data_IF_908754653718
#
_entry.id   IF_908754653718
#
_cell.length_a   1.000
_cell.length_b   1.000
_cell.length_c   1.000
_cell.angle_alpha   90.00
_cell.angle_beta   90.00
_cell.angle_gamma   90.00
#
_symmetry.space_group_name_H-M   'P 1'
#
loop_
_entity.id
_entity.type
_entity.pdbx_description
1 polymer ?
#
# COMPACT_ATOMS: atom_id res chain seq x y z
N UNK A 1 9.21 4.79 2.15
CA UNK A 1 8.83 5.45 3.83
C UNK A 1 8.43 7.05 3.53
N UNK A 2 7.61 7.55 4.50
CA UNK A 2 6.84 8.91 4.18
C UNK A 2 7.51 9.63 5.43
N UNK A 3 8.17 10.94 5.35
CA UNK A 3 7.92 11.93 6.33
C UNK A 3 6.75 12.03 7.60
N UNK A 4 6.67 12.32 8.68
CA UNK A 4 5.56 12.44 9.44
C UNK A 4 4.98 13.64 8.68
N UNK A 5 3.82 13.84 9.18
CA UNK A 5 2.66 14.99 9.20
C UNK A 5 3.10 16.18 10.33
N UNK A 6 3.87 15.92 11.34
CA UNK A 6 3.66 17.29 12.37
C UNK A 6 4.89 18.15 12.13
N UNK A 7 5.63 18.42 10.94
CA UNK A 7 6.39 19.33 10.97
C UNK A 7 5.62 20.68 10.62
N UNK A 8 5.82 21.51 11.05
CA UNK A 8 5.01 22.65 10.85
C UNK A 8 5.89 23.87 10.06
N UNK A 9 6.95 23.39 9.79
CA UNK A 9 8.08 24.37 9.23
C UNK A 9 8.00 24.08 8.05
N UNK A 10 8.29 25.15 6.83
CA UNK A 10 8.35 25.45 5.46
C UNK A 10 9.24 24.27 5.38
N UNK A 11 9.62 23.38 5.40
CA UNK A 11 10.59 22.18 5.22
C UNK A 11 9.21 20.99 5.04
N UNK A 12 8.59 21.32 6.08
CA UNK A 12 7.44 20.41 6.51
C UNK A 12 6.13 20.57 5.45
N UNK A 13 5.95 21.49 4.66
CA UNK A 13 5.14 21.70 3.51
C UNK A 13 5.49 20.58 2.42
N UNK A 14 6.60 21.14 2.22
CA UNK A 14 7.23 20.01 0.86
C UNK A 14 7.74 18.82 1.06
N UNK A 15 7.58 18.20 2.46
CA UNK A 15 7.45 16.95 2.32
C UNK A 15 6.23 16.76 2.06
N UNK A 16 4.98 16.75 2.71
CA UNK A 16 3.71 16.63 2.85
C UNK A 16 3.44 16.77 1.36
N UNK A 17 3.59 17.65 0.22
CA UNK A 17 4.03 17.57 -0.96
C UNK A 17 4.40 16.45 -1.42
N UNK A 18 5.16 16.06 -1.57
CA UNK A 18 6.13 14.76 -1.94
C UNK A 18 5.29 13.61 -1.41
N UNK A 19 4.69 13.81 -0.01
CA UNK A 19 4.11 12.23 0.24
C UNK A 19 2.15 12.49 -0.25
N UNK A 20 2.16 13.29 -0.79
CA UNK A 20 0.92 13.20 -1.48
C UNK A 20 1.41 12.74 -3.04
N UNK A 21 2.57 13.16 -3.48
CA UNK A 21 2.87 12.86 -5.12
C UNK A 21 3.28 11.58 -5.23
N UNK A 22 3.82 10.78 -3.77
CA UNK A 22 4.65 9.52 -3.53
C UNK A 22 2.74 8.45 -3.20
N UNK A 23 1.57 9.05 -2.69
CA UNK A 23 0.61 8.40 -2.82
C UNK A 23 -0.20 8.12 -4.16
N UNK A 24 -0.06 8.99 -4.67
CA UNK A 24 -0.56 9.07 -6.52
C UNK A 24 -0.26 7.90 -7.12
N UNK A 25 1.12 7.50 -6.64
CA UNK A 25 1.51 6.32 -7.38
C UNK A 25 2.02 5.21 -6.31
N UNK A 26 1.00 4.64 -5.56
CA UNK A 26 1.03 3.85 -4.57
C UNK A 26 -0.04 2.77 -4.66
N UNK A 27 0.41 1.74 -5.34
CA UNK A 27 -0.54 0.59 -5.37
C UNK A 27 -0.82 -0.34 -4.17
N UNK A 28 -0.34 0.44 -3.13
CA UNK A 28 -0.74 -1.02 -1.84
C UNK A 28 -0.27 0.05 -0.59
N UNK A 29 -0.64 0.84 0.86
CA UNK A 29 -0.57 1.30 1.58
C UNK A 29 -0.42 0.90 3.33
N UNK A 30 0.50 1.19 3.53
CA UNK A 30 0.76 0.38 5.15
C UNK A 30 0.19 1.44 6.09
N UNK A 31 -0.87 1.68 6.93
CA UNK A 31 -0.49 2.78 7.92
C UNK A 31 -0.41 1.97 9.03
N UNK A 32 1.14 2.48 10.21
CA UNK A 32 1.67 2.08 11.36
C UNK A 32 1.30 2.94 12.40
N UNK A 33 0.12 2.61 13.42
CA UNK A 33 -0.68 2.96 14.41
C UNK A 33 0.33 2.65 15.42
N UNK A 34 0.43 2.99 16.88
CA UNK A 34 0.55 2.82 17.95
C UNK A 34 -0.55 2.35 18.76
N UNK A 35 -0.57 1.02 18.96
CA UNK A 35 -1.28 -0.14 19.85
C UNK A 35 -1.69 0.45 20.98
N UNK A 36 -0.78 1.17 21.97
CA UNK A 36 -1.26 1.66 22.87
C UNK A 36 -2.18 2.75 22.80
N UNK A 37 -2.14 3.72 21.86
CA UNK A 37 -2.77 4.77 21.41
C UNK A 37 -4.01 4.12 20.94
N UNK A 38 -4.13 3.40 20.52
CA UNK A 38 -5.40 2.88 19.98
C UNK A 38 -6.49 2.37 20.69
N UNK A 39 -5.77 1.69 21.72
CA UNK A 39 -6.54 1.26 23.04
C UNK A 39 -7.08 2.45 24.07
N UNK A 40 -6.33 3.29 24.22
CA UNK A 40 -6.36 4.68 25.06
C UNK A 40 -7.61 5.02 24.40
N UNK A 41 -7.46 5.49 23.06
CA UNK A 41 -8.69 6.34 22.33
C UNK A 41 -9.97 5.48 21.81
N UNK A 42 -9.99 3.71 21.87
CA UNK A 42 -10.92 3.08 22.03
C UNK A 42 -11.76 3.16 23.68
N UNK A 43 -10.84 3.58 24.66
CA UNK A 43 -11.45 3.29 25.92
C UNK A 43 -11.68 4.69 26.52
N UNK A 44 -11.25 5.92 25.78
CA UNK A 44 -11.47 7.34 26.00
C UNK A 44 -13.08 7.47 25.16
N UNK A 45 -13.60 6.53 24.25
CA UNK A 45 -15.00 6.99 23.11
C UNK A 45 -14.53 7.30 22.42
N UNK A 46 -13.41 7.62 22.38
CA UNK A 46 -12.90 9.20 20.94
C UNK A 46 -12.87 8.14 19.63
N UNK A 47 -13.75 8.87 18.74
CA UNK A 47 -14.39 8.24 17.26
C UNK A 47 -12.63 8.16 16.35
N UNK A 48 -12.37 7.14 15.72
CA UNK A 48 -10.78 7.18 15.43
C UNK A 48 -10.83 8.56 14.49
N UNK A 49 -11.00 9.03 13.36
CA UNK A 49 -11.37 10.37 12.52
C UNK A 49 -10.81 11.09 13.62
N UNK A 50 -11.13 11.49 14.74
CA UNK A 50 -10.58 12.05 15.77
C UNK A 50 -9.30 12.27 16.38
N UNK A 51 -9.16 10.82 16.90
CA UNK A 51 -7.85 10.48 17.31
C UNK A 51 -6.69 9.88 16.43
N UNK A 52 -6.75 10.04 15.17
CA UNK A 52 -6.23 9.32 14.11
C UNK A 52 -6.53 10.50 13.10
N UNK A 53 -6.30 11.55 12.81
CA UNK A 53 -7.07 12.55 11.94
C UNK A 53 -5.93 12.45 10.80
N UNK A 54 -4.97 12.52 10.62
CA UNK A 54 -3.63 12.36 9.55
C UNK A 54 -4.26 11.16 8.65
N UNK A 55 -4.13 9.62 9.70
CA UNK A 55 -4.23 8.53 9.19
C UNK A 55 -5.48 8.42 8.65
N UNK A 56 -6.94 8.92 9.02
CA UNK A 56 -7.81 8.81 8.75
C UNK A 56 -8.09 9.68 7.55
N UNK A 57 -7.77 10.38 6.94
CA UNK A 57 -7.27 11.45 6.06
C UNK A 57 -6.69 10.83 4.53
N UNK A 58 -5.62 9.98 5.44
CA UNK A 58 -5.17 9.16 4.28
C UNK A 58 -5.72 8.01 4.37
N UNK A 59 -6.64 7.32 4.96
CA UNK A 59 -6.93 6.07 4.66
C UNK A 59 -8.23 6.36 3.70
N UNK A 60 -8.96 7.32 4.12
CA UNK A 60 -10.41 8.22 2.87
C UNK A 60 -9.26 8.62 1.53
N UNK A 61 -8.36 9.13 1.44
CA UNK A 61 -7.82 9.35 0.18
C UNK A 61 -7.73 7.79 -0.23
N UNK A 62 -7.05 6.80 0.06
CA UNK A 62 -6.78 5.69 -0.56
C UNK A 62 -8.07 5.07 -0.69
N UNK A 63 -8.76 5.09 0.09
CA UNK A 63 -10.31 4.65 -0.66
C UNK A 63 -10.69 5.41 -1.73
N UNK A 64 -11.05 6.58 -1.86
CA UNK A 64 -11.23 7.05 -3.39
C UNK A 64 -10.56 6.27 -4.09
N UNK A 65 -9.27 6.30 -4.10
CA UNK A 65 -8.38 5.91 -5.29
C UNK A 65 -8.38 4.66 -5.60
N UNK A 66 -9.39 3.93 -4.96
CA UNK A 66 -8.73 2.36 -4.92
C UNK A 66 -7.47 1.76 -4.83
N UNK A 67 -6.90 2.34 -3.63
CA UNK A 67 -5.70 1.89 -3.17
C UNK A 67 -5.88 0.99 -2.02
N UNK A 68 -5.46 -0.47 -1.55
CA UNK A 68 -5.70 -1.49 -0.73
C UNK A 68 -4.73 -0.62 0.61
N UNK A 69 -5.21 -0.68 1.66
CA UNK A 69 -4.66 -0.33 3.28
C UNK A 69 -4.49 -1.41 3.82
N UNK A 70 -3.33 -1.54 4.42
CA UNK A 70 -2.78 -2.68 5.80
C UNK A 70 -2.60 -1.27 6.77
N UNK A 71 -3.97 -1.97 8.24
CA UNK A 71 -3.55 -0.83 9.38
C UNK A 71 -2.66 -2.21 10.27
N UNK A 72 -1.34 -1.60 10.68
CA UNK A 72 -0.27 -2.26 11.06
C UNK A 72 -0.67 -1.41 12.83
N UNK A 73 -0.76 -2.17 13.93
CA UNK A 73 -0.92 -1.92 15.07
C UNK A 73 0.19 -2.42 15.15
N UNK A 74 1.06 -1.49 15.78
CA UNK A 74 2.41 -2.03 16.17
C UNK A 74 2.60 -1.43 18.06
N UNK A 75 3.58 -2.33 18.10
CA UNK A 75 4.46 -1.78 19.41
C UNK A 75 3.70 -3.01 20.58
N UNK A 76 2.66 -4.01 19.98
CA UNK A 76 2.64 -5.13 20.66
C UNK A 76 3.12 -5.99 21.69
N UNK A 77 4.59 -5.78 21.95
CA UNK A 77 5.07 -6.00 22.88
C UNK A 77 5.46 -5.16 24.23
N UNK A 78 5.00 -3.87 23.89
CA UNK A 78 4.87 -3.53 25.08
C UNK A 78 3.60 -3.48 26.07
N UNK A 79 2.69 -4.52 25.47
CA UNK A 79 1.10 -4.91 25.49
C UNK A 79 1.57 -6.12 26.54
N UNK A 80 2.20 -7.24 25.97
CA UNK A 80 2.63 -8.54 26.59
C UNK A 80 3.78 -8.28 27.33
N UNK A 81 4.46 -7.18 27.48
CA UNK A 81 5.66 -7.25 28.14
C UNK A 81 4.99 -6.85 29.76
N UNK A 82 4.06 -5.65 29.27
CA UNK A 82 3.23 -5.75 31.15
C UNK A 82 2.89 -6.94 31.51
N UNK A 83 2.57 -7.91 30.44
CA UNK A 83 1.55 -8.73 31.01
C UNK A 83 2.42 -10.49 31.92
N UNK A 84 4.09 -10.31 31.59
CA UNK A 84 5.02 -11.01 31.68
C UNK A 84 5.37 -10.74 33.25
N UNK A 85 5.24 -9.48 33.56
CA UNK A 85 5.56 -8.92 34.78
C UNK A 85 4.08 -9.33 36.10
N UNK A 86 3.11 -9.91 36.08
CA UNK A 86 2.00 -10.10 36.55
C UNK A 86 0.82 -11.31 36.33
N UNK A 87 1.17 -12.42 36.51
CA UNK A 87 0.99 -13.71 36.74
C UNK A 87 0.11 -14.22 36.17
N UNK A 88 -0.19 -15.60 35.42
CA UNK A 88 -0.58 -16.51 34.06
C UNK A 88 -1.76 -16.31 33.40
N UNK A 89 -2.51 -15.54 34.16
CA UNK A 89 -3.69 -15.25 34.19
C UNK A 89 -4.21 -13.90 33.06
N UNK A 90 -3.18 -13.05 32.71
CA UNK A 90 -2.97 -12.33 31.91
C UNK A 90 -3.16 -11.73 30.81
N UNK A 91 -2.11 -12.82 30.55
CA UNK A 91 -1.32 -13.35 29.05
C UNK A 91 -2.97 -13.64 27.94
N UNK A 92 -3.91 -13.90 28.15
CA UNK A 92 -5.33 -14.32 27.80
C UNK A 92 -6.29 -12.85 27.39
N UNK A 93 -6.19 -11.88 28.73
CA UNK A 93 -7.07 -10.62 28.66
C UNK A 93 -5.71 -9.83 27.86
N UNK A 94 -4.58 -9.43 27.48
CA UNK A 94 -3.74 -9.22 26.71
C UNK A 94 -3.62 -9.41 25.18
N UNK A 95 -4.07 -10.45 24.66
CA UNK A 95 -4.87 -10.80 23.69
C UNK A 95 -5.90 -10.54 22.99
N UNK A 96 -7.05 -10.69 24.03
CA UNK A 96 -8.30 -9.93 24.05
C UNK A 96 -8.21 -8.34 23.72
N UNK A 97 -7.23 -7.56 24.01
CA UNK A 97 -7.07 -6.06 24.05
C UNK A 97 -7.04 -5.99 22.74
N UNK A 98 -5.90 -6.40 22.47
CA UNK A 98 -4.98 -6.45 20.75
C UNK A 98 -6.15 -7.25 19.78
N UNK A 99 -6.88 -7.89 20.30
CA UNK A 99 -8.11 -8.56 19.16
C UNK A 99 -9.18 -7.03 19.65
N UNK A 100 -9.48 -6.59 20.41
CA UNK A 100 -10.16 -5.65 20.66
C UNK A 100 -10.00 -4.24 20.01
N UNK A 101 -8.99 -3.74 19.68
CA UNK A 101 -8.46 -2.76 19.33
C UNK A 101 -8.40 -3.48 17.42
N UNK A 102 -8.19 -4.06 16.87
CA UNK A 102 -8.09 -4.40 15.73
C UNK A 102 -9.41 -4.28 15.34
N UNK A 103 -10.92 -5.07 16.14
CA UNK A 103 -12.09 -5.21 15.63
C UNK A 103 -12.56 -3.97 15.72
N UNK A 104 -11.81 -2.48 17.00
CA UNK A 104 -12.26 -0.91 16.76
C UNK A 104 -11.78 -0.59 15.49
N UNK A 105 -10.56 -0.46 15.59
CA UNK A 105 -9.85 0.10 13.93
C UNK A 105 -10.81 -0.48 12.96
N UNK A 106 -10.75 -1.73 12.24
CA UNK A 106 -11.90 -2.29 11.45
C UNK A 106 -13.33 -1.88 11.42
N UNK A 107 -13.72 -1.66 12.51
CA UNK A 107 -15.25 -1.32 12.61
C UNK A 107 -15.37 0.56 11.97
N UNK A 108 -14.71 1.27 12.98
CA UNK A 108 -14.51 2.66 12.70
C UNK A 108 -14.41 3.12 11.28
N UNK A 109 -13.23 2.21 10.76
CA UNK A 109 -12.68 2.83 9.37
C UNK A 109 -13.80 1.71 8.61
N UNK A 110 -14.29 0.88 8.55
CA UNK A 110 -15.24 0.49 7.83
C UNK A 110 -16.39 1.39 7.44
N UNK A 111 -16.93 2.00 8.87
CA UNK A 111 -17.73 2.92 9.13
C UNK A 111 -17.86 4.30 7.89
N UNK A 112 -16.18 4.87 8.42
CA UNK A 112 -15.31 5.79 7.50
C UNK A 112 -15.68 5.96 6.24
N UNK A 113 -15.37 4.62 5.85
CA UNK A 113 -15.13 3.97 4.18
C UNK A 113 -16.48 4.06 3.47
N UNK A 114 -17.30 3.41 4.37
CA UNK A 114 -18.97 3.23 3.55
C UNK A 114 -18.56 1.56 2.78
N UNK A 115 -19.42 1.85 1.84
CA UNK A 115 -19.90 1.02 0.58
C UNK A 115 -18.19 0.75 -0.23
N UNK A 116 -17.31 1.54 -0.10
CA UNK A 116 -16.05 1.09 -0.73
C UNK A 116 -15.35 0.19 -0.05
N UNK A 117 -15.83 0.13 1.63
CA UNK A 117 -14.60 -0.88 2.27
C UNK A 117 -14.61 -2.36 2.23
N UNK A 118 -15.82 -3.25 1.05
CA UNK A 118 -15.49 -4.04 0.52
C UNK A 118 -14.18 -4.69 0.44
N UNK A 119 -13.07 -5.23 1.14
CA UNK A 119 -12.14 -5.69 0.61
C UNK A 119 -10.87 -5.07 0.04
N UNK A 120 -11.19 -4.04 0.79
CA UNK A 120 -10.07 -2.61 0.06
C UNK A 120 -9.11 -2.56 1.92
N UNK A 121 -8.76 -2.80 2.73
CA UNK A 121 -8.43 -3.03 3.42
C UNK A 121 -8.12 -4.08 4.67
N UNK A 122 -7.29 -4.14 5.59
CA UNK A 122 -6.95 -5.36 6.44
C UNK A 122 -6.05 -4.73 8.17
N UNK A 123 -6.25 -4.96 9.03
CA UNK A 123 -6.01 -5.01 9.92
C UNK A 123 -5.14 -5.58 10.59
N UNK A 124 -4.19 -5.56 10.58
CA UNK A 124 -3.09 -6.24 11.59
C UNK A 124 -2.09 -6.14 12.65
N UNK A 125 -1.80 -7.51 13.67
CA UNK A 125 -1.28 -6.52 15.09
C UNK A 125 0.18 -7.00 15.17
N UNK A 126 1.23 -6.09 15.18
CA UNK A 126 2.52 -6.73 15.08
C UNK A 126 3.52 -5.60 16.12
N UNK A 127 4.64 -6.39 16.25
CA UNK A 127 5.94 -5.84 16.98
C UNK A 127 6.89 -6.08 15.72
N UNK A 128 7.21 -4.38 14.97
CA UNK A 128 8.67 -4.39 14.70
C UNK A 128 9.67 -4.85 15.36
N UNK A 129 9.56 -4.28 16.55
CA UNK A 129 10.79 -4.43 17.54
C UNK A 129 11.25 -6.22 17.83
N UNK A 130 10.39 -7.08 17.50
CA UNK A 130 10.20 -8.19 18.11
C UNK A 130 10.47 -9.46 16.59
N UNK A 131 10.09 -8.80 15.75
CA UNK A 131 9.62 -9.30 13.82
C UNK A 131 8.39 -10.05 14.34
N UNK A 132 7.50 -10.21 15.04
CA UNK A 132 6.09 -10.81 16.01
C UNK A 132 4.92 -10.47 15.03
N UNK A 133 4.29 -11.27 14.19
CA UNK A 133 2.89 -10.32 13.15
C UNK A 133 3.41 -10.05 11.89
N UNK A 134 4.73 -10.33 11.74
CA UNK A 134 5.31 -9.73 10.59
C UNK A 134 4.83 -10.38 9.07
N UNK A 135 4.65 -12.25 9.37
CA UNK A 135 3.91 -13.22 8.42
C UNK A 135 2.56 -12.67 8.11
N UNK A 136 2.11 -11.83 9.35
CA UNK A 136 0.59 -11.27 9.14
C UNK A 136 0.31 -10.21 8.02
N UNK A 137 1.42 -9.25 8.05
CA UNK A 137 1.42 -8.04 7.40
C UNK A 137 2.22 -8.48 5.84
N UNK A 138 2.50 -9.43 5.65
CA UNK A 138 3.29 -9.90 4.48
C UNK A 138 1.72 -10.68 3.83
N UNK A 139 1.23 -11.69 4.56
CA UNK A 139 -0.17 -12.36 4.18
C UNK A 139 -1.19 -11.03 3.46
N UNK A 140 -1.23 -10.33 4.41
CA UNK A 140 -2.56 -9.22 4.20
C UNK A 140 -2.15 -8.15 3.10
N UNK A 141 -0.98 -7.74 3.15
CA UNK A 141 -0.28 -7.34 1.55
C UNK A 141 -0.73 -8.31 -0.27
N UNK A 142 0.07 -9.69 0.71
CA UNK A 142 -0.15 -10.26 -0.53
C UNK A 142 -2.02 -10.70 -0.81
N UNK A 143 -2.95 -10.68 -0.03
CA UNK A 143 -4.07 -11.02 -0.44
C UNK A 143 -4.73 -9.63 -0.92
N UNK A 144 -3.90 -8.48 -0.67
CA UNK A 144 -5.04 -6.85 -0.82
C UNK A 144 -3.91 -6.54 -2.03
N UNK A 145 -3.11 -7.31 -2.56
CA UNK A 145 -2.50 -6.65 -3.78
C UNK A 145 -3.40 -6.76 -5.30
N UNK A 146 -4.10 -5.88 -6.15
CA UNK A 146 -4.42 -5.96 -7.25
C UNK A 146 -3.65 -7.47 -7.62
N UNK A 147 -4.37 -7.86 -9.21
CA UNK A 147 -3.92 -9.34 -10.17
C UNK A 147 -2.79 -8.73 -10.84
N UNK A 148 -3.14 -7.23 -11.18
CA UNK A 148 -2.09 -6.85 -12.02
C UNK A 148 -0.91 -6.18 -11.53
N UNK A 149 -0.92 -6.22 -10.12
CA UNK A 149 0.26 -5.54 -9.36
C UNK A 149 1.62 -5.83 -10.36
N UNK A 150 2.68 -5.17 -10.29
CA UNK A 150 3.79 -5.33 -10.66
C UNK A 150 3.85 -5.57 -13.06
N UNK A 151 2.85 -5.54 -13.20
CA UNK A 151 2.34 -5.65 -14.57
C UNK A 151 2.12 -4.05 -14.66
N UNK A 152 3.09 -3.38 -15.34
CA UNK A 152 3.18 -2.28 -15.86
C UNK A 152 2.98 -2.46 -17.58
N UNK A 153 1.87 -2.33 -17.86
CA UNK A 153 1.42 -1.87 -18.90
C UNK A 153 1.66 -0.74 -19.80
N UNK A 154 2.64 -1.11 -20.44
CA UNK A 154 3.26 0.66 -21.44
C UNK A 154 1.80 0.72 -22.17
N UNK A 155 1.26 -0.23 -23.04
CA UNK A 155 0.18 -0.11 -23.58
C UNK A 155 -1.20 -0.02 -23.43
N UNK A 156 -1.42 -0.50 -22.09
CA UNK A 156 -2.71 -0.86 -21.41
C UNK A 156 -4.27 -1.12 -22.13
N UNK A 157 -5.08 -0.44 -22.68
CA UNK A 157 -6.09 -0.86 -23.53
C UNK A 157 -5.88 -0.40 -24.98
N UNK A 158 -4.84 0.29 -25.26
CA UNK A 158 -4.77 0.43 -26.49
C UNK A 158 -4.67 -0.57 -27.73
N UNK A 159 -3.99 -1.47 -27.55
CA UNK A 159 -4.00 -2.70 -27.92
C UNK A 159 -4.81 -4.18 -27.08
N UNK A 160 -5.22 -5.10 -28.28
CA UNK A 160 -6.49 -5.53 -28.45
C UNK A 160 -5.67 -7.02 -29.06
N UNK A 161 -6.06 -8.23 -28.09
CA UNK A 161 -5.73 -9.52 -28.96
C UNK A 161 -5.52 -9.35 -30.35
N UNK A 162 -4.70 -10.07 -31.37
CA UNK A 162 -4.88 -10.14 -32.26
C UNK A 162 -4.45 -8.68 -33.25
N UNK A 163 -4.29 -7.91 -32.54
CA UNK A 163 -3.96 -6.99 -33.89
C UNK A 163 -3.07 -6.68 -34.22
N UNK A 164 -2.60 -6.24 -35.66
CA UNK A 164 -1.02 -5.89 -35.83
C UNK A 164 -1.13 -4.73 -35.36
N UNK A 165 0.36 -4.37 -35.04
CA UNK A 165 1.04 -3.41 -33.97
C UNK A 165 2.12 -2.98 -34.96
N UNK A 166 2.14 -2.01 -35.57
CA UNK A 166 3.97 -1.40 -36.08
C UNK A 166 4.42 -0.48 -34.76
N UNK A 167 5.85 -1.04 -34.77
CA UNK A 167 6.64 -0.41 -33.18
C UNK A 167 7.44 0.65 -34.70
N UNK A 168 7.40 1.34 -34.26
CA UNK A 168 8.29 2.48 -35.08
C UNK A 168 9.43 2.87 -34.00
N UNK A 169 10.86 2.50 -33.95
CA UNK A 169 11.64 2.38 -32.81
C UNK A 169 12.71 3.19 -33.09
N UNK A 170 13.20 4.81 -32.37
CA UNK A 170 14.09 5.42 -33.26
C UNK A 170 15.65 4.26 -32.65
N UNK A 171 16.80 4.33 -33.26
CA UNK A 171 17.71 3.64 -32.98
C UNK A 171 18.45 4.65 -31.73
N UNK A 172 18.53 4.21 -30.67
CA UNK A 172 19.27 4.65 -29.12
C UNK A 172 21.00 4.68 -29.94
N UNK A 173 21.89 5.43 -29.84
CA UNK A 173 22.93 5.51 -30.43
C UNK A 173 23.84 5.70 -28.85
N UNK A 174 23.38 5.74 -27.75
CA UNK A 174 23.71 5.27 -26.74
C UNK A 174 23.60 4.12 -26.23
N UNK A 175 22.27 3.47 -26.94
CA UNK A 175 22.68 1.89 -26.30
C UNK A 175 22.84 0.89 -26.79
N UNK A 176 23.70 -0.31 -26.30
CA UNK A 176 24.35 -0.89 -26.47
C UNK A 176 24.57 -1.77 -27.82
N UNK A 177 25.31 -1.97 -28.72
CA UNK A 177 25.20 -2.51 -29.78
C UNK A 177 24.51 -3.83 -29.88
N UNK A 178 23.39 -4.16 -30.25
CA UNK A 178 22.63 -5.45 -30.51
C UNK A 178 21.25 -5.13 -29.84
N UNK A 179 20.73 -4.58 -28.67
CA UNK A 179 20.20 -4.00 -28.24
C UNK A 179 19.31 -3.35 -28.05
N UNK A 180 17.91 -3.67 -27.25
CA UNK A 180 16.90 -2.53 -27.35
C UNK A 180 17.05 -2.09 -25.75
N UNK A 181 16.87 -0.39 -25.80
CA UNK A 181 16.21 0.22 -24.62
C UNK A 181 15.39 -0.70 -23.98
N UNK A 182 15.31 -0.20 -22.50
CA UNK A 182 14.48 -1.01 -21.89
C UNK A 182 12.92 -0.74 -22.46
N UNK A 183 12.53 0.06 -22.53
CA UNK A 183 10.73 0.50 -22.93
C UNK A 183 10.64 0.20 -24.29
N UNK A 184 11.63 -0.02 -25.12
CA UNK A 184 11.52 -0.71 -26.10
C UNK A 184 11.05 -2.29 -25.87
N UNK A 185 11.83 -2.98 -25.20
CA UNK A 185 11.78 -4.31 -24.75
C UNK A 185 10.26 -4.81 -23.90
N UNK A 186 9.82 -3.70 -23.21
CA UNK A 186 8.81 -3.96 -22.39
C UNK A 186 7.81 -3.68 -23.18
N UNK A 187 7.55 -3.03 -24.25
CA UNK A 187 6.47 -2.46 -25.30
C UNK A 187 6.44 -3.75 -26.49
N UNK A 188 7.37 -4.58 -26.31
CA UNK A 188 7.51 -5.30 -27.34
C UNK A 188 7.25 -6.85 -26.36
N UNK A 189 7.86 -6.91 -25.39
CA UNK A 189 7.36 -8.21 -24.80
C UNK A 189 5.44 -7.99 -24.15
N UNK A 190 5.03 -7.24 -24.13
CA UNK A 190 3.44 -6.56 -23.77
C UNK A 190 3.03 -6.97 -24.78
N UNK A 191 2.95 -6.82 -26.34
CA UNK A 191 2.30 -6.96 -27.17
C UNK A 191 2.48 -8.51 -27.83
N UNK A 192 3.61 -8.95 -27.05
CA UNK A 192 4.01 -10.63 -27.58
C UNK A 192 2.95 -11.29 -26.13
N UNK A 193 3.32 -11.29 -25.24
CA UNK A 193 2.07 -11.57 -24.41
C UNK A 193 0.48 -11.67 -24.66
N UNK A 194 0.15 -9.97 -25.48
CA UNK A 194 -1.25 -10.24 -25.52
C UNK A 194 -1.27 -10.68 -26.79
N UNK A 195 -0.24 -11.50 -27.48
CA UNK A 195 -0.95 -12.16 -28.57
C UNK A 195 -1.00 -11.21 -30.26
N UNK A 196 -0.43 -10.44 -30.34
CA UNK A 196 -0.78 -9.24 -30.85
C UNK A 196 0.14 -9.52 -32.08
N UNK A 197 -0.18 -9.38 -33.28
CA UNK A 197 1.43 -9.69 -34.35
C UNK A 197 1.92 -8.18 -34.39
N UNK A 198 3.43 -8.30 -34.39
CA UNK A 198 4.14 -7.11 -34.56
C UNK A 198 5.45 -6.94 -35.67
N UNK A 199 5.48 -5.80 -36.26
CA UNK A 199 6.27 -5.41 -36.97
C UNK A 199 6.81 -4.15 -36.21
N UNK A 200 7.91 -4.36 -36.57
CA UNK A 200 8.82 -2.95 -36.61
C UNK A 200 10.18 -2.26 -37.20
N UNK A 201 9.64 -1.26 -37.47
CA UNK A 201 11.08 -0.64 -37.99
C UNK A 201 11.30 1.09 -37.40
N UNK A 202 12.36 1.21 -38.27
CA UNK A 202 13.01 2.64 -37.50
C UNK A 202 12.43 3.68 -38.39
N UNK A 203 12.62 4.66 -37.71
CA UNK A 203 12.08 6.19 -38.02
C UNK A 203 12.72 6.53 -39.65
N UNK A 204 13.71 6.09 -39.58
CA UNK A 204 14.34 6.32 -41.26
C UNK A 204 13.51 5.73 -42.39
N UNK A 205 12.98 4.66 -42.00
CA UNK A 205 12.20 3.92 -43.51
C UNK A 205 10.95 3.92 -43.11
N UNK A 206 10.55 5.18 -42.70
CA UNK A 206 8.92 5.01 -42.18
C UNK A 206 8.71 6.00 -44.17
#
# INVERSE_FOLDING_TARGET
>A
DTAGFDDDSELGERRVEKTHLAAEKTDIAVVVLDIAEVIAAKKAGVPFKKAFKDEAEWSLLFAKKHTPVVFALNKIDEILLSAEAQEKSRGKLDNAAIEAAKCWVYEENSAMMGKNADNSFEVVAVSALKGKGMDAVISALTRLLPEDFGQEFILGDLVSQTDLVLLVMPQDIQAPKGRLILPQVQTLRELLDRKCLVMSTTTDKM
#
